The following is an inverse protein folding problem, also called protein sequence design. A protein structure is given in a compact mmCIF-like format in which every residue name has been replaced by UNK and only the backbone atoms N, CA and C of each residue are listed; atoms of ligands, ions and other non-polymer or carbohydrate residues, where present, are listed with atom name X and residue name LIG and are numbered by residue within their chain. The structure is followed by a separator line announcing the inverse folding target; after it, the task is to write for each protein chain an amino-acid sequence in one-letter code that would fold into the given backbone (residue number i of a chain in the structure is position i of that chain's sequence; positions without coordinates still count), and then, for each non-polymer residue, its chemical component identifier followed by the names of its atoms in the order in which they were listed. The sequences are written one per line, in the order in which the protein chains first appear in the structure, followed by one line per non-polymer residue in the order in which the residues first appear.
data_IF_361543970088
#
_entry.id   IF_361543970088
#
_cell.length_a   1.000
_cell.length_b   1.000
_cell.length_c   1.000
_cell.angle_alpha   90.00
_cell.angle_beta   90.00
_cell.angle_gamma   90.00
#
_symmetry.space_group_name_H-M   'P 1'
#
loop_
_entity.id
_entity.type
_entity.pdbx_description
1 polymer ?
#
# COMPACT_ATOMS: atom_id res chain seq x y z
N UNK A 1 39.86 -50.68 19.23
CA UNK A 1 38.28 -49.89 18.94
C UNK A 1 38.77 -48.35 18.80
N UNK A 2 39.34 -47.33 18.09
CA UNK A 2 39.76 -46.37 18.40
C UNK A 2 39.34 -45.36 16.74
N UNK A 3 38.00 -44.49 17.41
CA UNK A 3 37.70 -43.37 16.59
C UNK A 3 38.27 -42.82 15.14
N UNK A 4 36.99 -42.99 15.05
CA UNK A 4 36.45 -42.13 13.51
C UNK A 4 37.61 -40.86 12.74
N UNK A 5 37.83 -40.79 11.69
CA UNK A 5 38.62 -39.91 10.65
C UNK A 5 37.92 -39.29 10.03
N UNK A 6 37.50 -37.55 10.62
CA UNK A 6 36.58 -37.06 9.52
C UNK A 6 36.26 -36.94 8.54
N UNK A 7 35.13 -37.32 7.76
CA UNK A 7 34.84 -37.00 6.21
C UNK A 7 34.52 -35.24 6.29
N UNK A 8 35.67 -34.93 5.83
CA UNK A 8 35.56 -33.35 5.23
C UNK A 8 34.21 -33.18 4.78
N UNK A 9 33.31 -32.14 5.36
CA UNK A 9 31.95 -31.93 4.81
C UNK A 9 31.99 -31.07 3.66
N UNK A 10 31.97 -31.11 2.38
CA UNK A 10 32.03 -30.20 1.45
C UNK A 10 30.92 -29.06 2.14
N UNK A 11 31.78 -27.51 2.52
CA UNK A 11 31.11 -26.68 2.95
C UNK A 11 30.10 -25.93 1.84
N UNK A 12 28.93 -26.94 1.25
CA UNK A 12 28.15 -25.96 0.23
C UNK A 12 27.27 -24.50 0.51
N UNK A 13 28.31 -23.65 0.10
CA UNK A 13 27.85 -22.44 -0.11
C UNK A 13 26.85 -22.33 -0.45
N UNK A 14 25.65 -21.89 0.70
CA UNK A 14 24.78 -21.47 0.79
C UNK A 14 24.26 -20.05 0.01
N UNK A 15 23.72 -19.49 -1.12
CA UNK A 15 23.77 -18.59 -1.23
C UNK A 15 23.19 -17.67 -0.18
N UNK A 16 23.01 -16.88 0.48
CA UNK A 16 22.52 -15.61 1.25
C UNK A 16 21.77 -15.41 0.72
N UNK A 17 19.91 -15.97 0.41
CA UNK A 17 19.09 -15.49 0.13
C UNK A 17 19.09 -14.10 0.47
N UNK A 18 18.81 -12.98 -0.61
CA UNK A 18 19.17 -11.56 -0.03
C UNK A 18 17.56 -11.70 0.63
N UNK A 19 17.83 -11.28 1.86
CA UNK A 19 16.72 -10.43 2.87
C UNK A 19 16.49 -9.05 2.13
N UNK A 20 16.58 -9.08 1.07
CA UNK A 20 16.13 -7.94 0.00
C UNK A 20 14.80 -7.66 0.35
N UNK A 21 14.22 -6.61 1.35
CA UNK A 21 13.19 -6.23 1.49
C UNK A 21 12.36 -6.25 0.02
N UNK A 22 11.69 -6.66 0.01
CA UNK A 22 10.39 -7.00 -0.80
C UNK A 22 9.77 -6.05 -1.28
N UNK A 23 10.50 -4.45 -1.07
CA UNK A 23 9.77 -3.73 -2.07
C UNK A 23 9.60 -4.12 -3.55
N UNK A 24 8.11 -4.52 -3.38
CA UNK A 24 7.45 -4.89 -4.63
C UNK A 24 8.22 -4.40 -5.95
N UNK A 25 8.48 -4.99 -7.11
CA UNK A 25 8.67 -3.91 -8.33
C UNK A 25 7.51 -2.88 -8.82
N UNK A 26 7.49 -1.47 -8.42
CA UNK A 26 6.55 -0.95 -8.93
C UNK A 26 5.89 -1.62 -10.03
N UNK A 27 4.41 -1.95 -9.60
CA UNK A 27 4.09 -2.71 -10.76
C UNK A 27 2.82 -1.53 -10.45
N UNK A 28 2.66 -1.31 -12.29
CA UNK A 28 2.01 -0.30 -13.15
C UNK A 28 0.38 -0.26 -12.30
N UNK A 29 0.45 0.78 -11.71
CA UNK A 29 -1.26 1.08 -10.70
C UNK A 29 -0.68 1.89 -9.45
N UNK A 30 -1.11 2.97 -9.72
CA UNK A 30 -1.17 3.23 -8.06
C UNK A 30 -2.25 3.65 -7.48
N UNK A 31 -2.27 3.51 -6.06
CA UNK A 31 -3.12 3.23 -4.97
C UNK A 31 -3.65 5.06 -4.34
N UNK A 32 -4.09 5.31 -4.69
CA UNK A 32 -5.05 6.53 -4.48
C UNK A 32 -6.20 6.41 -3.74
N UNK A 33 -6.21 7.08 -2.83
CA UNK A 33 -7.29 7.23 -1.59
C UNK A 33 -7.20 8.43 -1.27
N UNK A 34 -8.57 9.23 -0.92
CA UNK A 34 -8.99 10.55 -0.68
C UNK A 34 -9.34 10.04 0.68
N UNK A 35 -8.58 11.16 1.79
CA UNK A 35 -9.17 11.37 3.21
C UNK A 35 -9.88 12.48 3.31
N UNK A 36 -11.44 12.71 4.26
CA UNK A 36 -11.57 14.02 4.36
C UNK A 36 -12.30 13.55 6.19
N UNK A 37 -11.74 14.60 6.69
CA UNK A 37 -11.67 14.06 8.26
C UNK A 37 -11.49 12.94 8.39
N UNK A 38 -12.44 12.18 9.09
CA UNK A 38 -12.21 10.53 9.59
C UNK A 38 -12.89 9.80 8.24
N UNK A 39 -13.39 9.99 7.20
CA UNK A 39 -13.93 9.21 6.22
C UNK A 39 -12.31 8.96 5.07
N UNK A 40 -12.56 7.93 4.25
CA UNK A 40 -11.48 7.38 3.29
C UNK A 40 -12.54 6.85 2.19
N UNK A 41 -12.00 7.31 1.11
CA UNK A 41 -12.78 6.90 -0.30
C UNK A 41 -11.21 6.31 -1.32
N UNK A 42 -11.47 5.51 -2.01
CA UNK A 42 -10.61 4.89 -3.19
C UNK A 42 -11.04 5.99 -4.07
N UNK A 43 -9.60 6.62 -5.12
CA UNK A 43 -9.68 7.51 -6.29
C UNK A 43 -9.40 6.71 -7.26
N UNK A 44 -8.55 5.76 -6.92
CA UNK A 44 -7.81 5.09 -7.99
C UNK A 44 -7.02 3.29 -7.14
N UNK A 45 -6.98 3.06 -8.15
CA UNK A 45 -6.28 1.55 -7.98
C UNK A 45 -7.60 0.60 -7.32
N UNK A 46 -8.55 0.37 -8.02
CA UNK A 46 -9.85 -0.62 -7.67
C UNK A 46 -9.55 -1.79 -7.69
N UNK A 47 -8.53 -2.03 -8.81
CA UNK A 47 -7.95 -3.42 -9.16
C UNK A 47 -7.36 -4.03 -7.83
N UNK A 48 -6.72 -3.27 -7.44
CA UNK A 48 -5.94 -3.51 -5.87
C UNK A 48 -6.66 -3.45 -4.50
N UNK A 49 -7.78 -2.57 -4.45
CA UNK A 49 -8.69 -2.59 -3.53
C UNK A 49 -8.51 -4.11 -2.55
N UNK A 50 -9.35 -5.30 -3.21
CA UNK A 50 -9.31 -5.97 -2.67
C UNK A 50 -8.34 -6.77 -1.67
N UNK A 51 -6.86 -6.78 -2.18
CA UNK A 51 -6.35 -7.50 -1.68
C UNK A 51 -5.40 -5.99 -0.87
N UNK A 52 -5.35 -4.91 -1.02
CA UNK A 52 -5.52 -4.09 -0.09
C UNK A 52 -6.14 -4.09 1.25
N UNK A 53 -7.75 -4.41 0.87
CA UNK A 53 -7.95 -4.77 2.32
C UNK A 53 -8.32 -5.87 3.05
N UNK A 54 -7.91 -7.20 2.02
CA UNK A 54 -7.57 -8.55 2.49
C UNK A 54 -5.98 -7.98 3.23
N UNK A 55 -5.09 -7.34 2.63
CA UNK A 55 -3.66 -7.46 3.06
C UNK A 55 -2.83 -8.46 2.70
N UNK A 56 -3.62 -8.77 1.40
CA UNK A 56 -2.58 -9.78 0.90
C UNK A 56 -1.71 -9.32 -0.41
N UNK A 57 -0.68 -9.54 -0.60
CA UNK A 57 -0.29 -8.49 -1.71
C UNK A 57 -0.31 -9.83 -3.27
N UNK A 58 -0.50 -9.24 -4.17
CA UNK A 58 0.41 -7.77 -4.71
C UNK A 58 -0.68 -7.12 -4.26
N UNK A 59 -0.29 -5.73 -3.84
CA UNK A 59 -0.62 -4.18 -3.96
C UNK A 59 0.15 -3.26 -4.50
N UNK A 60 0.46 -2.35 -4.96
CA UNK A 60 1.27 -1.07 -4.90
C UNK A 60 1.53 -0.38 -4.02
N UNK A 61 2.79 -0.37 -3.20
CA UNK A 61 3.28 0.27 -1.97
C UNK A 61 4.34 1.30 -1.98
N UNK A 62 3.95 2.46 -1.91
CA UNK A 62 3.33 2.95 -0.54
C UNK A 62 2.06 3.14 -1.26
N UNK A 63 0.78 2.74 -0.38
CA UNK A 63 -0.63 3.95 -0.96
C UNK A 63 -0.02 5.16 -0.62
N UNK A 64 -1.48 5.97 -1.61
CA UNK A 64 -1.27 7.01 -1.45
C UNK A 64 -2.86 7.77 -0.95
N UNK A 65 -2.66 8.62 -0.36
CA UNK A 65 -3.93 8.96 0.55
C UNK A 65 -3.45 10.58 0.71
N UNK A 66 -4.40 11.19 -0.04
CA UNK A 66 -4.39 12.59 -0.15
C UNK A 66 -5.25 13.18 0.95
N UNK A 67 -5.02 13.72 1.69
CA UNK A 67 -5.97 14.92 2.76
C UNK A 67 -6.94 15.57 1.96
N UNK A 68 -8.02 15.91 2.01
CA UNK A 68 -8.64 16.92 1.68
C UNK A 68 -9.66 18.04 3.05
N UNK A 69 -9.52 19.02 2.61
CA UNK A 69 -9.76 20.05 3.99
C UNK A 69 -11.80 19.88 3.87
N UNK A 70 -12.03 19.42 3.12
CA UNK A 70 -13.86 19.22 2.81
C UNK A 70 -14.18 18.26 2.00
N UNK A 71 -15.14 18.00 1.87
CA UNK A 71 -16.21 17.29 0.97
C UNK A 71 -15.77 18.09 -0.41
N UNK A 72 -16.39 19.26 -0.64
CA UNK A 72 -16.43 20.11 -1.91
C UNK A 72 -15.02 20.11 -2.42
N UNK A 73 -13.88 19.92 -1.43
CA UNK A 73 -12.76 20.42 -2.42
C UNK A 73 -12.24 18.46 -3.03
N UNK A 74 -12.80 17.45 -2.10
CA UNK A 74 -12.78 16.25 -2.67
C UNK A 74 -13.23 16.46 -4.33
N UNK A 75 -14.79 16.49 -4.03
CA UNK A 75 -16.04 16.90 -4.92
C UNK A 75 -15.32 17.61 -6.08
N UNK A 76 -14.66 18.82 -6.11
CA UNK A 76 -14.05 19.57 -7.16
C UNK A 76 -12.87 18.88 -7.75
N UNK A 77 -12.06 18.10 -6.86
CA UNK A 77 -10.78 17.28 -7.32
C UNK A 77 -11.39 15.97 -8.19
N UNK A 78 -12.64 15.44 -8.09
CA UNK A 78 -13.32 14.01 -8.59
C UNK A 78 -13.56 14.84 -10.37
N UNK A 79 -13.34 14.06 -11.67
CA UNK A 79 -14.41 14.19 -12.90
C UNK A 79 -15.55 14.56 -12.53
N UNK A 80 -16.65 15.07 -13.38
CA UNK A 80 -17.83 15.25 -13.47
C UNK A 80 -18.92 14.67 -13.49
N UNK A 81 -18.11 13.14 -14.10
CA UNK A 81 -18.88 12.08 -14.13
C UNK A 81 -18.15 10.85 -13.02
N UNK A 82 -19.29 10.87 -11.99
CA UNK A 82 -19.55 9.96 -11.06
C UNK A 82 -19.17 10.82 -9.68
N UNK A 83 -19.27 11.83 -8.73
CA UNK A 83 -18.81 12.52 -7.92
C UNK A 83 -18.24 11.63 -6.29
N UNK A 84 -18.69 11.88 -5.46
CA UNK A 84 -18.06 11.40 -4.29
C UNK A 84 -18.95 10.20 -3.97
N UNK A 85 -20.08 10.20 -4.75
CA UNK A 85 -21.18 9.41 -3.91
C UNK A 85 -20.26 7.88 -5.07
N UNK A 86 -20.03 8.56 -6.23
CA UNK A 86 -19.21 6.64 -6.99
C UNK A 86 -18.18 5.96 -6.12
N UNK A 87 -17.10 7.02 -5.30
CA UNK A 87 -15.85 6.29 -4.69
C UNK A 87 -16.49 4.93 -3.32
N UNK A 88 -15.63 3.91 -3.84
CA UNK A 88 -15.39 3.02 -2.45
C UNK A 88 -15.44 3.77 -1.09
N UNK A 89 -15.98 3.79 -0.41
CA UNK A 89 -16.16 4.31 1.01
C UNK A 89 -14.85 2.94 1.75
N UNK A 90 -14.09 3.44 1.94
CA UNK A 90 -12.83 2.75 2.74
C UNK A 90 -13.15 2.89 4.26
N UNK A 91 -13.27 1.89 4.83
CA UNK A 91 -13.38 1.48 6.27
C UNK A 91 -12.13 2.26 6.90
N UNK A 92 -11.84 3.39 7.65
CA UNK A 92 -10.75 3.63 8.62
C UNK A 92 -9.39 3.14 9.27
N UNK A 93 -10.55 1.79 9.42
CA UNK A 93 -9.35 0.20 10.03
C UNK A 93 -7.99 0.13 9.06
N UNK A 94 -8.57 0.13 7.63
CA UNK A 94 -7.65 -0.10 6.58
C UNK A 94 -6.47 0.88 6.58
N UNK A 95 -7.05 2.32 6.83
CA UNK A 95 -6.04 3.77 6.66
C UNK A 95 -5.24 2.98 8.29
N UNK A 96 -5.53 2.66 9.11
CA UNK A 96 -4.82 3.01 10.45
C UNK A 96 -3.58 1.65 10.50
N UNK A 97 -4.12 0.39 9.83
CA UNK A 97 -3.10 -0.71 9.23
C UNK A 97 -2.09 -0.18 8.40
N UNK A 98 -3.01 0.35 7.45
CA UNK A 98 -1.26 0.59 6.42
C UNK A 98 -0.35 1.97 6.99
N UNK A 99 -1.14 2.72 7.57
CA UNK A 99 -0.50 3.97 8.75
C UNK A 99 0.87 3.09 9.65
N UNK A 100 -0.29 1.87 9.99
CA UNK A 100 1.18 1.10 11.21
C UNK A 100 2.55 0.37 10.59
N UNK A 101 1.84 0.14 9.17
CA UNK A 101 2.78 -0.56 8.66
C UNK A 101 3.96 0.65 7.76
N UNK A 102 3.46 1.01 7.78
CA UNK A 102 4.70 2.27 6.81
C UNK A 102 4.08 2.42 5.85
N UNK A 103 2.97 1.90 5.03
CA UNK A 103 3.01 1.55 3.79
C UNK A 103 1.97 2.83 3.16
N UNK A 104 1.61 3.58 4.42
CA UNK A 104 0.75 4.70 3.99
C UNK A 104 1.37 6.27 3.56
N UNK A 105 1.69 6.65 2.31
CA UNK A 105 2.06 8.14 2.43
C UNK A 105 0.42 9.23 2.62
N UNK A 106 0.40 9.93 3.18
CA UNK A 106 -0.31 11.05 3.25
C UNK A 106 0.21 12.18 3.17
N UNK A 107 -0.68 12.88 1.86
CA UNK A 107 -0.20 14.19 0.73
C UNK A 107 -1.36 15.16 1.49
N UNK A 108 -1.35 16.38 1.54
CA UNK A 108 -2.36 17.07 1.46
C UNK A 108 -3.05 17.82 0.18
N UNK A 109 -3.85 17.83 0.15
CA UNK A 109 -4.34 17.92 -1.54
C UNK A 109 -3.69 19.88 -1.25
N UNK A 110 -3.84 20.21 -2.48
CA UNK A 110 -3.11 21.52 -3.07
C UNK A 110 -4.67 22.90 -2.98
N UNK A 111 -4.48 23.10 -2.13
CA UNK A 111 -5.01 24.59 -1.80
C UNK A 111 -5.26 25.01 -3.29
N UNK A 112 -6.59 24.72 -4.25
CA UNK A 112 -6.49 25.63 -5.25
C UNK A 112 -7.38 26.43 -4.85
N UNK A 113 -7.19 27.93 -4.41
CA UNK A 113 -7.96 28.80 -4.16
C UNK A 113 -8.05 29.95 -6.16
#
# INVERSE_FOLDING_TARGET
MSRETSMTAPQRDLPQEPSGGAAAPAADGDLIMAQVDKAYWLLEGEVHLYAMLAGKKPYPTPVRCVQFASMAQLAAALPEEGGVGALWSINPAIADRLRRDNELIISNAPDHN
#
